data_IF_895944112395
#
_entry.id   IF_895944112395
#
_cell.length_a   1.000
_cell.length_b   1.000
_cell.length_c   1.000
_cell.angle_alpha   90.00
_cell.angle_beta   90.00
_cell.angle_gamma   90.00
#
_symmetry.space_group_name_H-M   'P 1'
#
loop_
_entity.id
_entity.type
_entity.pdbx_description
1 polymer ?
#
# COMPACT_ATOMS: atom_id res chain seq x y z
N UNK A 1 14.34 11.03 13.52
CA UNK A 1 13.08 11.40 12.39
C UNK A 1 13.02 10.36 11.50
N UNK A 2 12.45 9.46 11.37
CA UNK A 2 12.69 9.25 9.76
C UNK A 2 12.51 9.86 8.56
N UNK A 3 12.68 9.87 7.84
CA UNK A 3 12.95 10.68 6.25
C UNK A 3 10.95 10.05 5.75
N UNK A 4 10.74 10.93 5.69
CA UNK A 4 9.64 11.08 4.98
C UNK A 4 9.73 11.34 3.58
N UNK A 5 9.01 9.94 2.25
CA UNK A 5 9.20 10.46 1.08
C UNK A 5 7.63 10.61 0.51
N UNK A 6 7.25 11.27 -0.32
CA UNK A 6 6.22 11.50 -1.00
C UNK A 6 5.74 11.23 -2.33
N UNK A 7 4.78 9.70 -2.28
CA UNK A 7 4.85 8.80 -3.61
C UNK A 7 3.50 9.45 -3.81
N UNK A 8 3.52 9.93 -5.54
CA UNK A 8 1.81 10.32 -6.29
C UNK A 8 1.74 9.42 -6.90
N UNK A 9 0.50 9.27 -6.84
CA UNK A 9 0.00 7.63 -7.51
C UNK A 9 -0.15 8.44 -9.19
N UNK A 10 -0.29 9.52 -9.30
CA UNK A 10 -0.20 10.06 -10.73
C UNK A 10 0.88 10.14 -11.38
N UNK A 11 1.94 10.07 -10.98
CA UNK A 11 3.09 10.18 -11.45
C UNK A 11 3.57 8.73 -11.37
N UNK A 12 3.29 7.57 -10.73
CA UNK A 12 3.48 6.01 -10.96
C UNK A 12 2.28 5.49 -11.90
N UNK A 13 1.72 5.96 -11.77
CA UNK A 13 0.61 4.95 -12.41
C UNK A 13 0.33 5.98 -14.59
N UNK A 14 0.47 7.69 -14.18
CA UNK A 14 1.07 7.59 -15.55
C UNK A 14 -0.08 8.59 -15.94
N UNK A 15 -1.48 8.80 -14.97
CA UNK A 15 -2.74 9.33 -15.17
C UNK A 15 -3.43 9.72 -13.61
N UNK A 16 -4.97 9.94 -14.59
CA UNK A 16 -6.07 10.12 -13.08
C UNK A 16 -6.51 9.09 -13.05
N UNK A 17 -6.65 7.81 -13.89
CA UNK A 17 -7.60 6.96 -13.43
C UNK A 17 -7.00 5.41 -12.97
N UNK A 18 -7.42 5.54 -11.80
CA UNK A 18 -6.77 4.37 -10.90
C UNK A 18 -7.58 2.82 -10.55
N UNK A 19 -7.72 2.00 -11.96
CA UNK A 19 -9.21 1.09 -11.95
C UNK A 19 -8.02 0.01 -12.00
N UNK A 20 -6.52 -0.57 -12.67
CA UNK A 20 -6.43 -1.49 -12.41
C UNK A 20 -5.25 -2.31 -11.58
N UNK A 21 -5.32 -3.00 -11.56
CA UNK A 21 -4.59 -3.88 -10.54
C UNK A 21 -3.62 -4.23 -10.24
N UNK A 22 -3.07 -3.86 -11.93
CA UNK A 22 -1.46 -3.71 -11.94
C UNK A 22 -0.85 -2.46 -11.72
N UNK A 23 -1.51 -1.72 -12.18
CA UNK A 23 -1.12 0.00 -11.42
C UNK A 23 -1.45 0.09 -9.63
N UNK A 24 -2.21 -0.30 -9.30
CA UNK A 24 -2.12 -0.66 -7.88
C UNK A 24 -1.17 -1.44 -7.18
N UNK A 25 -0.17 -2.67 -8.03
CA UNK A 25 0.88 -3.40 -7.68
C UNK A 25 1.89 -2.73 -7.62
N UNK A 26 2.42 -1.78 -8.78
CA UNK A 26 3.40 -0.60 -8.83
C UNK A 26 3.33 -0.04 -7.83
N UNK A 27 2.16 0.77 -7.53
CA UNK A 27 2.13 1.60 -6.05
C UNK A 27 2.72 0.77 -4.96
N UNK A 28 1.93 -0.50 -4.50
CA UNK A 28 2.19 -1.21 -3.47
C UNK A 28 3.60 -1.66 -3.25
N UNK A 29 4.50 -1.87 -4.52
CA UNK A 29 6.24 -2.27 -4.42
C UNK A 29 6.94 -0.64 -4.17
N UNK A 30 6.51 0.54 -4.62
CA UNK A 30 6.81 1.51 -4.44
C UNK A 30 7.35 1.88 -3.20
N UNK A 31 5.86 1.50 -1.90
CA UNK A 31 5.78 1.51 -1.06
C UNK A 31 6.70 0.80 -0.08
N UNK A 32 6.36 -0.73 -0.60
CA UNK A 32 7.55 -1.59 -0.01
C UNK A 32 8.91 -1.41 -0.09
N UNK A 33 9.38 -0.78 -1.27
CA UNK A 33 10.88 -0.11 -1.15
C UNK A 33 11.09 0.61 -0.56
N UNK A 34 10.17 1.92 -0.15
CA UNK A 34 10.35 3.07 0.94
C UNK A 34 10.52 2.38 2.22
N UNK A 35 9.60 1.10 2.42
CA UNK A 35 9.61 0.80 3.97
C UNK A 35 11.21 0.06 4.28
N UNK A 36 11.61 -0.86 3.26
CA UNK A 36 13.05 -1.71 2.81
C UNK A 36 13.78 -0.74 3.45
N UNK A 37 13.78 0.24 2.74
CA UNK A 37 15.01 1.52 2.73
C UNK A 37 14.80 2.50 4.38
N UNK A 38 13.95 2.76 5.33
CA UNK A 38 13.93 2.85 6.32
C UNK A 38 13.20 4.10 6.09
N UNK A 39 12.46 4.06 5.34
CA UNK A 39 11.35 5.37 5.16
C UNK A 39 10.29 5.57 5.35
N UNK A 40 9.50 6.75 5.61
CA UNK A 40 7.79 6.94 5.69
C UNK A 40 7.34 6.84 4.65
N UNK A 41 6.15 6.48 4.03
CA UNK A 41 5.28 7.57 2.99
C UNK A 41 4.68 8.30 3.03
N UNK A 42 4.58 9.29 2.18
CA UNK A 42 3.01 9.90 2.23
C UNK A 42 2.30 9.61 0.81
N UNK A 43 1.56 8.78 0.67
CA UNK A 43 1.10 8.66 -0.64
C UNK A 43 -0.04 9.48 -1.08
N UNK A 44 0.19 10.58 -2.60
CA UNK A 44 -0.53 11.57 -2.30
C UNK A 44 -1.52 11.37 -3.54
N UNK A 45 -3.15 11.00 -3.34
CA UNK A 45 -3.71 11.50 -4.38
C UNK A 45 -4.25 12.22 -5.11
N UNK A 46 -3.60 13.23 -5.20
CA UNK A 46 -3.46 14.44 -6.16
C UNK A 46 -4.05 13.85 -7.68
N UNK A 47 -4.63 14.59 -8.14
CA UNK A 47 -5.33 14.82 -9.96
C UNK A 47 -5.51 13.44 -9.90
N UNK A 48 -6.65 12.94 -9.07
CA UNK A 48 -7.82 11.65 -8.82
C UNK A 48 -8.73 12.20 -9.26
N UNK A 49 -9.39 11.37 -10.54
CA UNK A 49 -10.96 11.54 -11.46
C UNK A 49 -11.60 10.02 -11.05
N UNK A 50 -10.88 8.67 -11.22
CA UNK A 50 -11.58 7.34 -11.26
C UNK A 50 -10.67 7.05 -10.47
N UNK A 51 -11.76 5.88 -8.91
CA UNK A 51 -10.55 5.15 -8.51
C UNK A 51 -11.65 4.13 -7.61
N UNK A 52 -11.06 2.71 -7.83
CA UNK A 52 -11.83 1.67 -7.29
C UNK A 52 -10.99 0.88 -6.37
N UNK A 53 -12.40 -0.17 -5.69
CA UNK A 53 -11.79 -0.82 -4.77
C UNK A 53 -10.46 -2.10 -5.04
N UNK A 54 -10.68 -2.24 -5.97
CA UNK A 54 -9.50 -3.18 -6.45
C UNK A 54 -8.08 -2.56 -6.56
N UNK A 55 -8.28 -1.70 -6.81
CA UNK A 55 -7.06 -0.56 -6.52
C UNK A 55 -6.31 -0.71 -5.66
N UNK A 56 -7.12 -0.32 -4.89
CA UNK A 56 -6.69 0.12 -3.64
C UNK A 56 -6.65 -1.68 -2.67
N UNK A 57 -7.76 -2.28 -2.91
CA UNK A 57 -6.47 -3.42 -2.14
C UNK A 57 -5.33 -3.75 -2.87
N UNK A 58 -5.05 -3.70 -4.10
CA UNK A 58 -3.80 -3.93 -4.59
C UNK A 58 -2.81 -2.60 -4.22
N UNK A 59 -3.48 -2.05 -4.07
CA UNK A 59 -1.78 -0.70 -3.53
C UNK A 59 -1.95 -0.88 -2.46
N UNK A 60 -2.86 -1.27 -1.41
CA UNK A 60 -2.63 -0.96 -0.43
C UNK A 60 -3.19 -2.18 0.94
N UNK A 61 -4.63 -2.40 0.27
CA UNK A 61 -5.07 -3.72 1.17
C UNK A 61 -4.29 -5.18 1.28
N UNK A 62 -3.13 -5.42 0.49
CA UNK A 62 -2.28 -5.91 0.52
C UNK A 62 -0.90 -5.60 1.62
N UNK A 63 -0.84 -4.41 2.23
CA UNK A 63 0.45 -4.23 2.97
C UNK A 63 -0.61 -5.07 4.39
N UNK A 64 -1.68 -5.16 4.41
CA UNK A 64 -2.45 -5.72 6.33
C UNK A 64 -1.88 -7.46 5.59
N UNK A 65 -1.00 -7.99 5.00
CA UNK A 65 -1.41 -9.37 4.37
C UNK A 65 -0.10 -10.44 5.43
N UNK A 66 0.59 -9.09 6.00
CA UNK A 66 1.34 -10.31 7.36
C UNK A 66 2.57 -9.65 7.47
N UNK A 67 3.07 -8.97 6.38
CA UNK A 67 4.16 -8.19 6.59
C UNK A 67 4.82 -6.82 7.35
N UNK A 68 4.02 -6.60 7.78
CA UNK A 68 4.10 -5.34 8.69
C UNK A 68 2.79 -5.17 9.55
N UNK A 69 2.83 -4.64 10.94
CA UNK A 69 2.18 -4.92 11.90
C UNK A 69 1.27 -3.70 11.51
N UNK A 70 -0.13 -3.56 12.29
CA UNK A 70 -0.73 -2.26 11.95
C UNK A 70 -0.34 -1.09 12.49
N UNK A 71 0.37 -0.81 13.55
CA UNK A 71 1.23 -0.03 14.35
C UNK A 71 2.35 0.64 13.37
N UNK A 72 3.24 -0.19 12.86
CA UNK A 72 3.52 0.45 11.55
C UNK A 72 3.22 0.93 10.71
N UNK A 73 2.84 0.39 10.51
CA UNK A 73 1.67 0.65 9.15
C UNK A 73 1.09 2.13 9.15
N UNK A 74 0.46 2.19 10.40
CA UNK A 74 -0.15 3.87 11.08
C UNK A 74 1.22 4.93 11.38
N UNK A 75 1.96 4.63 11.70
CA UNK A 75 3.76 5.35 11.75
C UNK A 75 3.86 5.49 10.25
N UNK A 76 4.07 5.03 9.47
CA UNK A 76 4.88 4.87 8.28
C UNK A 76 4.19 5.22 6.97
N UNK A 77 2.82 5.01 7.29
CA UNK A 77 2.34 5.49 5.96
C UNK A 77 0.96 6.66 6.18
N UNK A 78 1.32 7.73 5.38
CA UNK A 78 0.43 8.95 5.69
C UNK A 78 -0.51 9.04 3.80
N UNK A 79 -1.80 9.17 4.31
CA UNK A 79 -2.59 9.84 2.95
C UNK A 79 -2.73 11.61 2.89
N UNK A 80 -2.73 11.83 1.62
CA UNK A 80 -2.66 13.35 1.21
C UNK A 80 -3.30 13.57 0.07
N UNK A 81 -4.21 14.46 -0.32
CA UNK A 81 -4.70 15.22 -1.19
C UNK A 81 -5.98 13.83 -1.72
N UNK A 82 -6.47 13.53 -0.35
CA UNK A 82 -7.68 12.48 -0.96
C UNK A 82 -8.80 13.01 -0.35
N UNK A 83 -10.36 13.33 -0.98
CA UNK A 83 -11.53 13.27 -1.09
C UNK A 83 -11.62 12.25 0.30
N UNK A 84 -13.26 12.88 0.53
CA UNK A 84 -13.93 12.31 1.74
C UNK A 84 -14.59 10.82 1.63
N UNK A 85 -14.89 10.94 0.21
CA UNK A 85 -15.67 9.38 -0.72
C UNK A 85 -14.36 8.46 -1.04
N UNK A 86 -13.08 8.81 -1.48
CA UNK A 86 -12.06 7.99 -1.71
C UNK A 86 -10.86 7.40 -0.74
N UNK A 87 -11.53 8.57 0.34
CA UNK A 87 -11.12 8.24 1.94
C UNK A 87 -11.95 6.85 2.76
N UNK A 88 -13.56 7.27 2.34
CA UNK A 88 -13.98 5.76 3.06
C UNK A 88 -14.21 4.87 2.14
N UNK A 89 -13.63 4.92 0.76
CA UNK A 89 -13.38 3.61 0.15
C UNK A 89 -12.01 3.43 0.41
N UNK A 90 -11.02 3.76 0.25
CA UNK A 90 -9.48 3.78 1.46
C UNK A 90 -9.58 2.59 2.47
N UNK A 91 -10.53 3.22 3.66
CA UNK A 91 -11.44 2.68 5.09
C UNK A 91 -11.73 1.44 5.09
N UNK A 92 -12.79 1.07 4.04
CA UNK A 92 -13.40 -0.17 3.14
C UNK A 92 -12.50 -0.72 3.14
N UNK A 93 -11.82 -0.86 2.08
CA UNK A 93 -10.62 -1.58 1.36
C UNK A 93 -9.70 -2.08 2.72
N UNK A 94 -9.12 -1.61 3.95
CA UNK A 94 -8.33 -1.78 4.34
C UNK A 94 -9.13 -2.48 5.15
N UNK A 95 -10.30 -2.17 5.70
CA UNK A 95 -11.13 -3.22 6.79
C UNK A 95 -11.36 -4.91 6.07
N UNK A 96 -11.71 -4.58 5.33
CA UNK A 96 -11.99 -5.97 4.08
C UNK A 96 -10.44 -6.40 4.70
N UNK A 97 -9.35 -5.90 3.84
CA UNK A 97 -8.09 -6.57 3.79
C UNK A 97 -7.96 -7.30 5.52
N UNK A 98 -8.06 -6.50 6.45
CA UNK A 98 -7.67 -6.97 7.64
C UNK A 98 -8.62 -8.09 8.15
N UNK A 99 -9.78 -8.11 7.68
CA UNK A 99 -10.98 -9.07 7.89
C UNK A 99 -10.45 -10.32 7.26
N UNK A 100 -10.17 -10.66 5.93
CA UNK A 100 -9.71 -11.31 4.89
C UNK A 100 -8.74 -12.01 5.37
N UNK A 101 -7.56 -11.20 5.46
CA UNK A 101 -6.01 -11.49 6.38
C UNK A 101 -6.24 -12.29 7.72
N UNK A 102 -7.19 -11.94 8.54
CA UNK A 102 -7.49 -12.43 9.72
C UNK A 102 -7.94 -13.61 9.29
N UNK A 103 -8.66 -13.85 9.13
CA UNK A 103 -9.69 -15.58 8.49
C UNK A 103 -8.49 -16.12 7.44
N UNK A 104 -7.63 -16.13 7.37
CA UNK A 104 -6.52 -17.19 6.45
C UNK A 104 -6.07 -18.22 8.08
N UNK A 105 -5.77 -19.20 8.01
CA UNK A 105 -5.06 -19.98 8.37
C UNK A 105 -3.28 -19.78 7.50
N UNK A 106 -2.68 -19.16 8.41
CA UNK A 106 -1.46 -19.24 7.82
C UNK A 106 -0.93 -19.04 6.18
N UNK A 107 -0.60 -18.15 5.71
CA UNK A 107 -0.09 -18.03 4.31
C UNK A 107 1.37 -17.36 5.13
N UNK A 108 2.30 -17.89 5.96
CA UNK A 108 3.55 -17.18 6.65
C UNK A 108 4.68 -17.77 5.78
N UNK A 109 4.63 -18.63 4.50
CA UNK A 109 5.98 -19.13 3.75
C UNK A 109 6.22 -18.57 2.90
N UNK A 110 5.87 -17.60 2.64
CA UNK A 110 6.47 -16.52 1.14
C UNK A 110 7.18 -15.65 1.23
N UNK A 111 7.31 -15.44 2.77
CA UNK A 111 8.25 -13.90 2.75
C UNK A 111 9.43 -13.84 3.32
N UNK A 112 9.66 -15.30 3.54
CA UNK A 112 11.16 -15.56 4.51
C UNK A 112 11.99 -16.16 3.28
N UNK A 113 11.69 -16.70 2.31
CA UNK A 113 12.91 -16.93 0.88
C UNK A 113 13.39 -16.14 0.12
N UNK A 114 12.87 -14.58 0.41
CA UNK A 114 13.41 -13.66 -0.59
C UNK A 114 14.40 -12.59 0.34
N UNK A 115 15.03 -12.83 1.61
CA UNK A 115 16.01 -12.34 1.89
C UNK A 115 17.29 -12.71 2.48
N UNK A 116 17.44 -13.89 2.32
CA UNK A 116 19.08 -15.04 2.50
C UNK A 116 19.38 -15.36 1.46
N UNK A 117 19.23 -14.47 -0.47
CA UNK A 117 19.86 -14.44 -0.96
C UNK A 117 21.06 -13.35 -1.33
N UNK A 118 20.95 -12.50 -0.76
CA UNK A 118 22.15 -11.87 -0.40
C UNK A 118 23.34 -11.97 0.34
N UNK A 119 23.43 -12.88 1.00
CA UNK A 119 24.78 -13.41 1.77
C UNK A 119 24.94 -14.44 1.54
N UNK A 120 25.90 -14.68 -0.14
CA UNK A 120 27.23 -15.60 -0.47
C UNK A 120 27.66 -14.74 -1.53
#
# INVERSE_FOLDING_TARGET
MAERVTLKIFDIVGGPVWVSTDDGQKIFDKITAAFKAGRSVNLSFANQQNLITAFLNAAIGQLYGGQYDEAFLKERLAFSDISEDDRAMLERAIENAKRYFANRPAYDHAWKEVVDEDEE
#
